data_IF_139061693174
#
_entry.id   IF_139061693174
#
_cell.length_a   1.000
_cell.length_b   1.000
_cell.length_c   1.000
_cell.angle_alpha   90.00
_cell.angle_beta   90.00
_cell.angle_gamma   90.00
#
_symmetry.space_group_name_H-M   'P 1'
#
loop_
_entity.id
_entity.type
_entity.pdbx_description
1 polymer ?
#
# COMPACT_ATOMS: atom_id res chain seq x y z
N UNK A 1 1.09 11.10 -5.26
CA UNK A 1 1.15 10.54 -6.22
C UNK A 1 0.39 9.17 -6.37
N UNK A 2 -0.87 9.01 -6.35
CA UNK A 2 -1.42 7.84 -6.08
C UNK A 2 -1.30 6.36 -6.75
N UNK A 3 -0.59 5.67 -5.93
CA UNK A 3 -0.12 4.69 -6.62
C UNK A 3 -0.62 3.57 -6.06
N UNK A 4 -1.80 2.89 -6.11
CA UNK A 4 -2.49 2.03 -5.81
C UNK A 4 -1.95 0.37 -6.31
N UNK A 5 -0.86 0.13 -7.14
CA UNK A 5 0.03 -0.89 -7.18
C UNK A 5 1.04 -0.92 -6.43
N UNK A 6 1.36 -2.05 -5.62
CA UNK A 6 2.09 -2.86 -4.84
C UNK A 6 3.38 -2.81 -5.29
N UNK A 7 4.32 -2.44 -4.55
CA UNK A 7 6.05 -2.19 -5.20
C UNK A 7 6.68 -3.21 -4.54
N UNK A 8 7.92 -3.66 -4.73
CA UNK A 8 9.05 -4.28 -3.98
C UNK A 8 10.31 -3.62 -4.38
N UNK A 9 11.00 -3.66 -3.15
CA UNK A 9 12.79 -2.93 -4.03
C UNK A 9 13.46 -3.89 -4.42
N UNK A 10 14.00 -3.60 -5.89
CA UNK A 10 14.62 -4.42 -6.69
C UNK A 10 16.06 -4.96 -6.18
N UNK A 11 16.51 -3.87 -4.85
CA UNK A 11 18.00 -4.05 -4.35
C UNK A 11 17.87 -5.68 -3.16
N UNK A 12 17.05 -5.12 -2.14
CA UNK A 12 16.99 -6.49 -1.12
C UNK A 12 15.66 -7.12 -1.20
N UNK A 13 14.89 -6.73 -2.21
CA UNK A 13 12.94 -7.71 -2.66
C UNK A 13 12.09 -7.01 -1.26
N UNK A 14 12.36 -6.23 -0.36
CA UNK A 14 11.31 -5.93 0.52
C UNK A 14 10.35 -5.03 0.28
N UNK A 15 9.17 -5.46 0.63
CA UNK A 15 7.75 -4.70 0.49
C UNK A 15 7.89 -3.97 0.23
N UNK A 16 7.43 -2.43 -0.61
CA UNK A 16 7.70 -0.92 -0.12
C UNK A 16 6.22 -0.54 0.68
N UNK A 17 6.15 0.02 1.37
CA UNK A 17 4.85 0.54 2.17
C UNK A 17 4.29 1.67 2.10
N UNK A 18 3.09 2.51 2.21
CA UNK A 18 3.07 3.68 2.09
C UNK A 18 4.05 4.24 3.25
N UNK A 19 4.03 6.00 3.56
CA UNK A 19 5.25 6.21 4.54
C UNK A 19 6.67 5.72 3.87
N UNK A 20 6.83 4.86 3.49
CA UNK A 20 8.19 4.68 3.11
C UNK A 20 8.73 5.91 1.73
N UNK A 21 10.03 6.03 1.94
CA UNK A 21 10.82 7.14 0.72
C UNK A 21 11.45 6.22 -0.31
N UNK A 22 11.27 6.36 -1.29
CA UNK A 22 11.47 5.40 -2.60
C UNK A 22 12.08 5.98 -3.60
N UNK A 23 12.95 5.57 -4.73
CA UNK A 23 13.31 5.88 -5.66
C UNK A 23 12.96 5.04 -6.89
N UNK A 24 11.98 5.79 -7.72
CA UNK A 24 11.12 5.01 -8.31
C UNK A 24 11.32 5.64 -9.79
N UNK A 25 11.66 4.57 -10.47
CA UNK A 25 11.52 5.38 -12.32
C UNK A 25 9.99 4.88 -12.99
N UNK A 26 9.22 5.68 -13.07
CA UNK A 26 8.05 5.12 -14.16
C UNK A 26 8.21 4.77 -15.22
N UNK A 27 9.07 5.31 -16.29
CA UNK A 27 9.49 5.08 -17.50
C UNK A 27 9.71 3.53 -17.72
N UNK A 28 10.26 2.68 -16.66
CA UNK A 28 10.85 1.20 -16.92
C UNK A 28 9.45 0.26 -17.04
N UNK A 29 9.70 -0.62 -18.19
CA UNK A 29 8.88 -1.11 -18.39
C UNK A 29 8.00 -2.44 -16.96
N UNK A 30 7.15 -2.48 -17.38
CA UNK A 30 5.98 -3.32 -16.65
C UNK A 30 6.03 -3.19 -15.07
N UNK A 31 5.76 -1.41 -14.85
CA UNK A 31 5.45 -0.68 -14.08
C UNK A 31 6.43 0.07 -12.93
N UNK A 32 7.45 -0.20 -13.59
CA UNK A 32 8.97 0.87 -12.93
C UNK A 32 9.96 0.11 -11.96
N UNK A 33 11.02 0.57 -12.03
CA UNK A 33 12.17 0.35 -11.50
C UNK A 33 11.57 1.15 -9.62
N UNK A 34 11.76 0.14 -8.49
CA UNK A 34 11.81 0.74 -7.40
C UNK A 34 12.89 0.07 -6.43
N UNK A 35 13.72 1.16 -6.08
CA UNK A 35 14.53 0.62 -5.29
C UNK A 35 14.55 1.71 -3.48
N UNK A 36 14.46 0.69 -2.31
CA UNK A 36 14.48 1.82 -1.00
C UNK A 36 15.87 2.57 -0.79
N UNK A 37 15.44 3.75 0.06
CA UNK A 37 16.63 4.71 0.15
C UNK A 37 18.03 4.15 0.12
N UNK A 38 17.92 2.40 1.12
CA UNK A 38 19.49 1.82 1.46
C UNK A 38 19.70 1.13 0.25
N UNK A 39 19.21 0.90 -0.77
CA UNK A 39 19.66 -0.40 -2.04
C UNK A 39 19.43 1.08 -2.88
N UNK A 40 19.39 2.09 -3.18
CA UNK A 40 19.75 3.33 -4.23
C UNK A 40 21.00 3.43 -4.48
N UNK A 41 21.61 3.15 -5.60
CA UNK A 41 22.61 3.77 -5.97
C UNK A 41 22.65 4.11 -7.64
N UNK A 42 23.12 5.17 -7.54
CA UNK A 42 22.98 5.87 -8.89
C UNK A 42 23.51 4.82 -10.29
N UNK A 43 24.32 4.08 -9.91
CA UNK A 43 25.30 2.83 -10.86
C UNK A 43 23.99 1.70 -11.02
N UNK A 44 23.17 1.53 -10.30
CA UNK A 44 22.18 0.15 -10.32
C UNK A 44 20.63 1.23 -11.35
N UNK A 45 20.74 2.34 -10.77
CA UNK A 45 19.65 3.03 -11.53
C UNK A 45 19.47 3.23 -13.11
N UNK A 46 18.08 3.01 -13.74
CA UNK A 46 17.74 3.01 -14.88
C UNK A 46 18.22 4.54 -15.50
N UNK A 47 18.85 4.04 -16.84
CA UNK A 47 18.86 5.82 -17.47
C UNK A 47 18.32 6.37 -17.63
N UNK A 48 16.67 6.54 -17.66
CA UNK A 48 15.51 7.04 -17.74
C UNK A 48 15.90 8.48 -16.51
N UNK A 49 16.27 8.39 -15.40
CA UNK A 49 16.40 8.55 -14.23
C UNK A 49 15.63 8.88 -13.53
N UNK A 50 15.90 8.38 -11.74
CA UNK A 50 15.07 7.93 -10.57
C UNK A 50 14.67 9.02 -9.82
N UNK A 51 13.14 9.36 -9.23
CA UNK A 51 12.84 10.15 -8.67
C UNK A 51 12.79 9.84 -7.48
N UNK A 52 13.36 10.77 -6.45
CA UNK A 52 12.72 10.29 -4.84
C UNK A 52 11.32 10.31 -4.60
N UNK A 53 10.34 9.49 -4.42
CA UNK A 53 8.87 9.47 -3.84
C UNK A 53 8.70 8.93 -2.61
N UNK A 54 7.82 9.38 -2.23
CA UNK A 54 6.86 9.17 -0.92
C UNK A 54 5.80 8.43 -1.27
N UNK A 55 5.55 7.28 -0.42
CA UNK A 55 4.32 6.69 -0.73
C UNK A 55 3.18 7.04 -0.07
N UNK A 56 2.18 7.87 -0.92
CA UNK A 56 0.73 8.63 -0.02
C UNK A 56 -0.16 6.93 -0.50
N UNK A 57 -1.09 7.06 0.89
CA UNK A 57 -2.20 6.43 0.71
C UNK A 57 -3.70 6.75 0.44
N UNK A 58 -3.76 7.80 0.55
CA UNK A 58 -4.70 8.36 0.33
C UNK A 58 -5.90 7.96 -0.78
N UNK A 59 -5.59 7.41 -1.57
CA UNK A 59 -6.14 7.01 -3.07
C UNK A 59 -6.52 5.74 -3.31
N UNK A 60 -6.19 4.68 -2.06
CA UNK A 60 -6.19 3.65 -1.98
C UNK A 60 -7.29 2.81 -2.79
N UNK A 61 -7.59 1.91 -3.35
CA UNK A 61 -9.40 0.87 -3.46
C UNK A 61 -9.10 0.60 -2.16
N UNK A 62 -10.78 0.17 -1.46
CA UNK A 62 -11.41 -0.64 -0.90
C UNK A 62 -10.89 -1.93 -1.08
N UNK A 63 -10.90 -2.63 -0.02
CA UNK A 63 -10.78 -3.98 0.49
C UNK A 63 -11.89 -4.33 1.62
N UNK A 64 -12.76 -4.49 1.15
CA UNK A 64 -13.73 -5.15 2.45
C UNK A 64 -13.42 -6.04 3.28
N UNK A 65 -13.94 -5.25 4.87
CA UNK A 65 -13.40 -5.50 6.06
C UNK A 65 -13.79 -6.97 6.47
N UNK A 66 -14.88 -7.27 6.05
CA UNK A 66 -15.82 -8.31 6.39
C UNK A 66 -14.76 -9.29 5.74
N UNK A 67 -14.70 -9.21 4.58
CA UNK A 67 -13.64 -10.30 3.59
C UNK A 67 -15.26 -10.90 2.78
N UNK A 68 -14.81 -11.89 1.53
CA UNK A 68 -15.72 -12.29 0.57
C UNK A 68 -16.86 -13.12 1.39
N UNK A 69 -16.72 -13.73 2.49
CA UNK A 69 -17.52 -14.18 3.27
C UNK A 69 -18.36 -13.79 4.63
N UNK A 70 -17.71 -13.03 5.35
CA UNK A 70 -18.60 -12.16 6.13
C UNK A 70 -17.52 -12.64 7.56
N UNK A 71 -16.58 -13.37 7.49
CA UNK A 71 -15.82 -13.69 8.24
C UNK A 71 -14.31 -12.90 8.78
N UNK A 72 -14.19 -11.80 8.43
CA UNK A 72 -13.29 -10.73 8.45
C UNK A 72 -12.32 -10.87 7.51
N UNK A 73 -11.45 -10.08 7.15
CA UNK A 73 -10.45 -9.77 6.42
C UNK A 73 -9.46 -10.29 6.52
N UNK A 74 -8.53 -11.54 6.76
CA UNK A 74 -7.34 -12.11 7.63
C UNK A 74 -6.31 -11.93 6.21
N UNK A 75 -5.07 -12.21 6.80
CA UNK A 75 -4.04 -12.07 6.52
C UNK A 75 -4.07 -13.64 5.97
N UNK A 76 -3.53 -14.16 4.53
CA UNK A 76 -3.65 -15.28 4.19
C UNK A 76 -2.26 -15.77 5.09
N UNK A 77 -0.97 -15.43 5.31
CA UNK A 77 0.47 -15.70 5.69
C UNK A 77 -0.07 -15.93 7.35
N UNK A 78 -0.25 -14.86 8.33
CA UNK A 78 0.04 -15.00 9.42
C UNK A 78 -1.45 -14.85 10.33
N UNK A 79 -2.50 -15.43 9.71
CA UNK A 79 -3.93 -15.08 9.68
C UNK A 79 -4.19 -14.02 10.65
N UNK A 80 -3.84 -13.23 10.91
CA UNK A 80 -4.35 -11.86 11.65
C UNK A 80 -5.26 -10.62 10.92
N UNK A 81 -6.04 -10.93 11.67
CA UNK A 81 -7.09 -10.31 11.45
C UNK A 81 -6.79 -8.70 10.73
N UNK A 82 -6.79 -8.35 9.55
CA UNK A 82 -7.12 -6.57 9.20
C UNK A 82 -8.00 -5.60 9.76
N UNK A 83 -8.00 -4.72 10.52
CA UNK A 83 -9.32 -3.89 10.58
C UNK A 83 -8.76 -2.73 9.91
N UNK A 84 -10.31 -1.82 10.38
CA UNK A 84 -10.48 -0.70 9.54
C UNK A 84 -9.28 0.16 9.26
N UNK A 85 -8.79 0.73 7.93
CA UNK A 85 -8.47 2.01 7.99
C UNK A 85 -6.70 1.43 7.88
N UNK A 86 -6.19 -0.03 7.96
CA UNK A 86 -5.25 -0.88 7.66
C UNK A 86 -4.95 -1.01 6.19
N UNK A 87 -3.93 -1.19 5.98
CA UNK A 87 -2.97 -1.20 4.50
C UNK A 87 -3.20 -2.96 3.96
N UNK A 88 -3.99 -3.58 3.21
CA UNK A 88 -3.56 -4.46 2.82
C UNK A 88 -3.16 -4.65 1.50
N UNK A 89 -2.78 -6.08 0.88
CA UNK A 89 -2.44 -5.98 -0.69
C UNK A 89 -2.91 -7.20 -0.76
N UNK A 90 -3.93 -7.01 -1.50
CA UNK A 90 -4.51 -8.17 -2.55
C UNK A 90 -3.83 -8.45 -3.83
N UNK A 91 -3.25 -9.88 -4.18
CA UNK A 91 -3.21 -10.30 -5.19
C UNK A 91 -4.51 -10.97 -5.98
N UNK A 92 -4.52 -10.33 -7.79
CA UNK A 92 -5.47 -10.25 -8.55
C UNK A 92 -5.74 -11.96 -8.94
N UNK A 93 -4.65 -12.36 -9.39
CA UNK A 93 -4.13 -13.76 -9.44
C UNK A 93 -4.06 -15.41 -8.91
N UNK A 94 -4.50 -14.89 -7.57
CA UNK A 94 -4.91 -15.95 -6.71
C UNK A 94 -6.09 -15.84 -5.65
N UNK A 95 -7.17 -17.42 -5.65
CA UNK A 95 -8.37 -16.68 -5.28
C UNK A 95 -8.54 -16.00 -3.87
N UNK A 96 -7.70 -16.27 -2.77
CA UNK A 96 -7.41 -15.41 -1.69
C UNK A 96 -6.12 -15.25 -0.99
N UNK A 97 -5.37 -13.92 -2.25
CA UNK A 97 -3.96 -14.17 -1.33
C UNK A 97 -3.83 -12.53 -0.98
N UNK A 98 -4.53 -12.22 0.31
CA UNK A 98 -4.55 -10.87 0.90
C UNK A 98 -3.26 -10.90 1.97
N UNK A 99 -2.88 -9.71 2.28
CA UNK A 99 -1.63 -9.90 2.85
C UNK A 99 -1.79 -8.66 3.74
N UNK A 100 -0.93 -8.91 4.98
CA UNK A 100 -1.21 -7.48 5.86
C UNK A 100 0.41 -6.87 5.50
N UNK A 101 0.18 -5.45 6.06
CA UNK A 101 1.73 -4.88 5.62
C UNK A 101 3.27 -5.84 6.29
N UNK A 102 3.01 -6.11 7.47
CA UNK A 102 4.25 -7.23 8.09
C UNK A 102 4.17 -8.15 6.78
N UNK A 103 3.29 -8.90 6.32
CA UNK A 103 3.29 -10.00 5.51
C UNK A 103 3.96 -9.76 4.17
N UNK A 104 3.27 -8.65 3.28
CA UNK A 104 3.73 -7.90 2.23
C UNK A 104 5.40 -8.26 2.52
N UNK A 105 6.00 -7.27 3.66
CA UNK A 105 7.50 -6.26 3.90
C UNK A 105 8.36 -7.59 3.60
N UNK A 106 8.07 -8.89 4.18
CA UNK A 106 8.73 -10.01 4.10
C UNK A 106 8.96 -10.55 2.31
N UNK A 107 10.08 -11.05 1.90
CA UNK A 107 10.07 -11.68 0.17
C UNK A 107 8.99 -12.83 0.28
N UNK A 108 9.42 -14.08 1.44
CA UNK A 108 9.39 -15.55 1.43
C UNK A 108 8.01 -15.65 1.70
N UNK A 109 6.80 -14.67 2.27
CA UNK A 109 5.40 -14.27 2.10
C UNK A 109 4.52 -13.87 1.51
N UNK A 110 5.01 -13.59 0.21
CA UNK A 110 4.41 -12.77 -0.89
C UNK A 110 4.22 -14.04 -1.59
N UNK A 111 3.09 -13.97 -2.51
CA UNK A 111 2.98 -15.18 -3.45
C UNK A 111 3.67 -14.68 -4.99
N UNK A 112 3.94 -15.75 -5.74
CA UNK A 112 4.61 -15.16 -7.20
C UNK A 112 4.44 -14.62 -7.78
N UNK A 113 3.35 -14.40 -7.56
CA UNK A 113 2.44 -13.24 -8.79
C UNK A 113 3.00 -11.25 -8.29
N UNK A 114 3.54 -11.56 -7.29
CA UNK A 114 4.07 -9.89 -6.38
C UNK A 114 4.97 -9.50 -7.38
N UNK A 115 5.85 -9.86 -7.35
CA UNK A 115 7.27 -9.46 -8.60
C UNK A 115 6.63 -9.31 -10.22
N UNK A 116 5.17 -10.01 -10.43
CA UNK A 116 4.67 -9.38 -11.58
C UNK A 116 3.85 -8.52 -11.61
N UNK A 117 3.78 -7.89 -10.56
CA UNK A 117 3.10 -6.78 -10.48
C UNK A 117 1.55 -6.96 -10.44
N UNK A 118 0.71 -8.19 -10.06
CA UNK A 118 -0.59 -8.35 -10.01
C UNK A 118 -1.29 -8.31 -8.64
N UNK A 119 -0.04 -7.24 -8.22
CA UNK A 119 -0.77 -7.34 -6.01
C UNK A 119 -0.96 -5.82 -6.45
N UNK A 120 -2.04 -5.33 -5.79
CA UNK A 120 -3.03 -4.21 -5.53
C UNK A 120 -2.26 -3.50 -4.16
N UNK A 121 -2.73 -2.81 -3.94
CA UNK A 121 -2.71 -2.00 -2.42
C UNK A 121 -3.84 -1.83 -2.60
N UNK A 122 -4.85 -1.72 -1.11
CA UNK A 122 -5.81 -1.24 -0.49
C UNK A 122 -5.94 -0.84 1.10
N UNK A 123 -7.02 -0.26 0.88
CA UNK A 123 -7.75 0.37 2.55
C UNK A 123 -8.29 -0.80 3.26
N UNK A 124 -8.01 -1.23 4.35
CA UNK A 124 -9.41 -2.43 4.68
C UNK A 124 -10.44 -1.51 4.90
N UNK A 125 -11.61 -1.50 4.85
CA UNK A 125 -12.93 -0.51 5.07
C UNK A 125 -14.41 -1.62 4.32
N UNK A 126 -15.29 -0.79 4.23
CA UNK A 126 -16.48 -1.13 3.43
C UNK A 126 -16.32 0.02 2.13
N UNK A 127 -17.08 -0.17 1.35
CA UNK A 127 -16.90 0.41 0.39
C UNK A 127 -18.55 1.72 0.52
N UNK A 128 -18.31 3.10 0.93
CA UNK A 128 -18.74 4.24 1.60
C UNK A 128 -18.67 4.76 2.61
N UNK A 129 -17.28 4.14 3.27
CA UNK A 129 -16.83 4.49 4.64
C UNK A 129 -15.51 6.24 4.38
N UNK A 130 -15.95 6.29 3.22
CA UNK A 130 -14.81 7.63 2.42
C UNK A 130 -15.69 8.99 2.89
N UNK A 131 -16.69 8.63 2.88
CA UNK A 131 -17.67 9.77 3.17
C UNK A 131 -17.72 10.47 4.35
N UNK A 132 -17.38 10.08 5.45
CA UNK A 132 -16.86 10.44 6.77
C UNK A 132 -15.38 11.18 7.09
N UNK A 133 -15.04 11.56 5.91
CA UNK A 133 -14.19 12.81 6.48
C UNK A 133 -13.97 14.09 5.68
N UNK A 134 -15.63 14.22 5.81
CA UNK A 134 -15.05 15.74 5.68
C UNK A 134 -15.76 16.36 7.37
N UNK A 135 -15.36 17.49 7.34
CA UNK A 135 -15.71 18.15 8.82
C UNK A 135 -15.86 18.19 10.21
N UNK A 136 -14.84 17.77 10.51
CA UNK A 136 -14.33 18.25 12.31
C UNK A 136 -13.57 19.42 11.80
N UNK A 137 -14.17 21.12 11.56
CA UNK A 137 -13.30 21.57 11.95
C UNK A 137 -13.97 23.09 12.13
N UNK A 138 -13.68 23.49 13.65
CA UNK A 138 -14.13 24.54 14.34
C UNK A 138 -15.65 24.39 14.71
N UNK A 139 -15.65 24.14 15.75
CA UNK A 139 -17.11 24.64 16.95
C UNK A 139 -16.01 24.94 18.47
N UNK A 140 -15.14 25.78 18.29
CA UNK A 140 -14.79 26.09 19.66
C UNK A 140 -14.50 27.85 19.08
N UNK A 141 -15.33 28.50 19.43
CA UNK A 141 -15.10 29.96 19.45
C UNK A 141 -16.17 30.07 20.55
N UNK A 142 -15.41 30.11 21.82
CA UNK A 142 -15.94 30.90 22.83
C UNK A 142 -17.19 31.89 23.49
N UNK A 143 -17.90 31.12 24.32
CA UNK A 143 -18.36 31.92 25.45
C UNK A 143 -17.72 33.14 26.03
N UNK A 144 -17.47 34.23 25.74
CA UNK A 144 -17.09 35.47 27.02
C UNK A 144 -17.31 36.76 27.00
N UNK A 145 -18.67 37.12 27.72
CA UNK A 145 -18.48 38.48 28.49
C UNK A 145 -18.57 39.74 27.43
N UNK A 146 -19.49 40.59 27.46
CA UNK A 146 -19.69 41.76 27.14
C UNK A 146 -21.64 42.23 27.02
#
# INVERSE_FOLDING_TARGET
MAMSKAMICRGCEVGILPGDVIFHCKRCKRGGLSYCESCYAPSRACGHGMKRVKLEDDKLPVRDKDGSLGLGLKCYKCKTKMVKKEICFKCNSCWDPDLCASCWRQPGKRCKHAGKGKVKMCKVGRKGDDDEMADVVDGIISVFIG
#
